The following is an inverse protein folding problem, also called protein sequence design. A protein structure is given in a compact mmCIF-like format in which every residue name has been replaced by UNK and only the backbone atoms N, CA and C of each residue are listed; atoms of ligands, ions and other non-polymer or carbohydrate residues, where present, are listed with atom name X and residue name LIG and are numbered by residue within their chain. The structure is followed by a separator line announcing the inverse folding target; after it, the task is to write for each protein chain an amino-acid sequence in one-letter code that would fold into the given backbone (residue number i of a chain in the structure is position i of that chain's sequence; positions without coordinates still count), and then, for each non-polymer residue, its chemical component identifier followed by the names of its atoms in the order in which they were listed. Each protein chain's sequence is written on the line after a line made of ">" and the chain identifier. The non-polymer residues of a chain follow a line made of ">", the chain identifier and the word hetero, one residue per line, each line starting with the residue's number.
data_IF_840473437573
#
_entry.id   IF_840473437573
#
_cell.length_a   1.000
_cell.length_b   1.000
_cell.length_c   1.000
_cell.angle_alpha   90.00
_cell.angle_beta   90.00
_cell.angle_gamma   90.00
#
_symmetry.space_group_name_H-M   'P 1'
#
loop_
_entity.id
_entity.type
_entity.pdbx_description
1 polymer ?
#
# COMPACT_ATOMS: atom_id res chain seq x y z
N UNK A 1 13.92 -45.74 3.93
CA UNK A 1 12.62 -46.75 3.57
C UNK A 1 11.44 -45.39 3.69
N UNK A 2 10.78 -44.26 2.47
CA UNK A 2 10.16 -43.74 2.87
C UNK A 2 8.58 -44.75 2.38
N UNK A 3 7.76 -44.73 3.36
CA UNK A 3 6.56 -45.27 3.01
C UNK A 3 5.74 -45.16 2.24
N UNK A 4 4.87 -45.65 1.36
CA UNK A 4 4.14 -45.31 -0.01
C UNK A 4 3.00 -44.12 0.54
N UNK A 5 2.25 -44.10 2.00
CA UNK A 5 1.57 -43.07 2.25
C UNK A 5 2.64 -42.05 2.75
N UNK A 6 3.47 -42.16 2.94
CA UNK A 6 4.95 -40.86 3.00
C UNK A 6 5.10 -40.19 1.51
N UNK A 7 5.25 -40.58 0.67
CA UNK A 7 5.77 -40.49 -1.09
C UNK A 7 4.14 -40.05 -1.13
N UNK A 8 3.06 -39.95 -0.89
CA UNK A 8 1.71 -39.78 -1.40
C UNK A 8 1.44 -38.33 -0.76
N UNK A 9 1.74 -38.61 0.70
CA UNK A 9 1.65 -36.61 1.12
C UNK A 9 2.43 -36.02 0.70
N UNK A 10 3.56 -36.22 0.26
CA UNK A 10 4.94 -35.50 -0.26
C UNK A 10 4.20 -34.55 -1.31
N UNK A 11 3.49 -35.72 -2.24
CA UNK A 11 2.83 -35.07 -3.97
C UNK A 11 1.72 -34.49 -3.65
N UNK A 12 0.96 -34.57 -2.38
CA UNK A 12 -0.10 -33.69 -2.76
C UNK A 12 0.58 -32.38 -1.86
N UNK A 13 1.53 -32.67 -1.10
CA UNK A 13 1.45 -30.91 -0.51
C UNK A 13 2.58 -30.48 -2.10
N UNK A 14 3.52 -31.23 -2.58
CA UNK A 14 4.01 -30.40 -3.75
C UNK A 14 3.00 -29.61 -4.87
N UNK A 15 2.05 -30.73 -5.20
CA UNK A 15 0.65 -30.42 -6.06
C UNK A 15 -0.02 -28.93 -5.33
N UNK A 16 -0.58 -28.93 -3.73
CA UNK A 16 -0.80 -27.88 -3.74
C UNK A 16 -0.20 -26.46 -3.82
N UNK A 17 0.88 -26.92 -3.71
CA UNK A 17 1.80 -25.64 -3.48
C UNK A 17 1.89 -24.64 -5.09
N UNK A 18 2.44 -25.97 -6.16
CA UNK A 18 1.98 -25.62 -7.65
C UNK A 18 0.84 -24.65 -8.16
N UNK A 19 -0.23 -25.06 -7.40
CA UNK A 19 -1.98 -24.81 -7.93
C UNK A 19 -1.80 -23.06 -7.15
N UNK A 20 -1.17 -23.21 -6.13
CA UNK A 20 -1.05 -21.49 -5.28
C UNK A 20 -0.14 -20.52 -5.40
N UNK A 21 0.82 -20.98 -6.58
CA UNK A 21 1.64 -20.18 -7.00
C UNK A 21 1.63 -19.19 -7.46
N UNK A 22 0.16 -18.32 -7.83
CA UNK A 22 -0.07 -16.86 -8.40
C UNK A 22 -0.69 -16.10 -7.78
N UNK A 23 0.53 -15.17 -6.86
CA UNK A 23 0.32 -14.15 -6.13
C UNK A 23 0.98 -12.72 -6.98
N UNK A 24 0.26 -12.64 -8.00
CA UNK A 24 0.82 -11.17 -8.18
C UNK A 24 0.42 -9.95 -7.04
N UNK A 25 1.57 -10.11 -6.01
CA UNK A 25 1.38 -9.11 -5.02
C UNK A 25 1.70 -7.78 -5.78
N UNK A 26 2.23 -7.38 -6.66
CA UNK A 26 2.02 -5.78 -7.31
C UNK A 26 0.13 -5.41 -7.55
N UNK A 27 0.16 -4.60 -7.06
CA UNK A 27 -1.07 -3.89 -7.68
C UNK A 27 -1.27 -3.49 -8.90
N UNK A 28 -2.45 -3.34 -9.76
CA UNK A 28 -2.32 -2.65 -11.12
C UNK A 28 -2.29 -1.46 -11.14
N UNK A 29 -1.72 -0.76 -10.04
CA UNK A 29 -1.53 0.69 -10.40
C UNK A 29 0.20 0.77 -11.08
N UNK A 30 -0.49 1.54 -11.93
CA UNK A 30 1.22 1.96 -13.04
C UNK A 30 1.30 3.98 -12.59
N UNK A 31 1.69 4.47 -11.61
CA UNK A 31 2.14 5.64 -10.89
C UNK A 31 2.91 6.18 -11.36
N UNK A 32 3.09 7.31 -12.37
CA UNK A 32 4.59 7.95 -12.28
C UNK A 32 4.73 9.10 -10.92
N UNK A 33 6.15 9.94 -10.84
CA UNK A 33 5.93 10.45 -10.22
C UNK A 33 5.49 11.49 -10.21
N UNK A 34 5.02 12.36 -10.99
CA UNK A 34 4.41 13.37 -11.84
C UNK A 34 3.10 13.05 -11.31
N UNK A 35 2.36 12.10 -11.09
CA UNK A 35 1.25 11.63 -10.93
C UNK A 35 0.60 11.89 -9.07
N UNK A 36 2.03 11.74 -8.66
CA UNK A 36 1.84 11.70 -7.08
C UNK A 36 2.47 12.80 -6.58
N UNK A 37 3.22 13.95 -6.87
CA UNK A 37 3.53 15.39 -6.60
C UNK A 37 1.82 16.42 -6.89
N UNK A 38 2.35 17.41 -5.98
CA UNK A 38 1.18 18.09 -5.79
C UNK A 38 -0.01 18.42 -4.70
N UNK A 39 -0.88 18.93 -4.56
CA UNK A 39 -1.73 19.31 -3.39
C UNK A 39 -2.75 17.97 -3.03
N UNK A 40 -2.39 17.26 -1.80
CA UNK A 40 -2.97 16.04 -1.13
C UNK A 40 -3.83 16.40 -0.25
N UNK A 41 -5.28 15.51 -0.22
CA UNK A 41 -6.20 15.65 1.01
C UNK A 41 -6.38 14.76 1.69
N UNK A 42 -6.03 14.59 2.74
CA UNK A 42 -6.34 12.94 3.26
C UNK A 42 -7.22 13.58 4.53
N UNK A 43 -8.49 12.38 4.15
CA UNK A 43 -9.64 12.51 5.15
C UNK A 43 -9.11 11.20 6.06
N UNK A 44 -9.56 11.90 7.64
CA UNK A 44 -8.70 11.26 8.46
C UNK A 44 -9.88 10.64 9.24
N UNK A 45 -9.57 9.94 10.57
CA UNK A 45 -10.99 9.49 11.31
C UNK A 45 -10.74 8.12 12.55
N UNK A 46 -10.82 8.65 13.27
CA UNK A 46 -10.53 7.56 14.72
C UNK A 46 -10.87 6.46 15.01
N UNK A 47 -12.22 6.21 14.17
CA UNK A 47 -13.24 4.99 13.97
C UNK A 47 -13.47 4.67 12.50
N UNK A 48 -13.75 3.51 12.35
CA UNK A 48 -14.27 2.94 11.35
C UNK A 48 -15.85 3.25 11.02
N UNK A 49 -15.85 4.04 9.49
CA UNK A 49 -17.56 4.60 9.28
C UNK A 49 -17.90 5.47 9.73
N UNK A 50 -16.84 6.23 10.65
CA UNK A 50 -17.42 7.41 11.24
C UNK A 50 -18.46 8.28 9.95
N UNK A 51 -19.36 9.28 10.56
CA UNK A 51 -19.80 10.03 9.80
C UNK A 51 -19.08 11.95 9.44
N UNK A 52 -19.32 12.04 7.83
CA UNK A 52 -18.18 12.76 7.36
C UNK A 52 -18.21 13.83 7.91
N UNK A 53 -18.95 14.93 9.01
CA UNK A 53 -18.82 15.96 9.99
C UNK A 53 -17.77 15.56 11.18
N UNK A 54 -17.56 14.41 11.64
CA UNK A 54 -16.18 13.88 12.07
C UNK A 54 -14.83 13.80 11.68
N UNK A 55 -15.10 13.93 10.51
CA UNK A 55 -13.56 13.88 9.66
C UNK A 55 -12.88 14.51 9.59
N UNK A 56 -11.65 14.62 9.71
CA UNK A 56 -10.76 15.72 9.85
C UNK A 56 -10.24 16.11 8.31
N UNK A 57 -9.82 17.04 8.35
CA UNK A 57 -9.19 16.85 6.68
C UNK A 57 -7.74 17.80 7.26
N UNK A 58 -7.02 17.31 6.33
CA UNK A 58 -5.44 17.24 6.30
C UNK A 58 -4.80 17.75 4.91
N UNK A 59 -4.56 18.54 4.78
CA UNK A 59 -3.74 19.25 3.08
C UNK A 59 -2.08 19.22 3.35
N UNK A 60 -1.46 18.31 2.31
CA UNK A 60 -0.21 18.54 1.81
C UNK A 60 0.05 19.01 0.52
N UNK A 61 0.75 19.58 0.31
CA UNK A 61 1.61 19.58 -0.66
C UNK A 61 3.26 19.04 -0.73
N UNK A 62 3.22 17.68 -1.69
CA UNK A 62 4.37 17.05 -2.30
C UNK A 62 5.28 17.61 -2.82
N UNK A 63 6.56 18.32 -2.92
CA UNK A 63 7.43 18.89 -3.67
C UNK A 63 8.64 18.19 -3.97
N UNK A 64 9.14 18.20 -5.57
CA UNK A 64 10.00 18.19 -5.85
C UNK A 64 11.20 18.74 -5.04
N UNK A 65 12.33 17.36 -5.09
CA UNK A 65 12.40 16.39 -5.03
C UNK A 65 11.71 15.02 -4.02
N UNK A 66 11.56 15.73 -2.92
CA UNK A 66 11.57 14.48 -1.78
C UNK A 66 10.61 15.23 -0.69
N UNK A 67 10.50 16.53 -0.49
CA UNK A 67 9.98 18.11 0.48
C UNK A 67 8.11 17.51 0.47
N UNK A 68 7.67 17.37 1.89
CA UNK A 68 6.41 17.55 1.98
C UNK A 68 6.15 18.55 2.95
N UNK A 69 5.57 20.07 2.80
CA UNK A 69 4.54 20.89 2.98
C UNK A 69 3.25 20.56 3.98
N UNK A 70 3.60 21.04 5.35
CA UNK A 70 1.93 20.78 5.86
C UNK A 70 0.98 22.02 5.56
N UNK A 71 -0.21 22.13 4.41
CA UNK A 71 -0.84 23.34 4.18
C UNK A 71 -1.82 23.74 5.00
N UNK A 72 -2.69 22.28 5.63
CA UNK A 72 -3.39 22.40 6.98
C UNK A 72 -3.66 21.25 7.36
N UNK A 73 -3.78 21.61 8.88
CA UNK A 73 -2.83 20.40 9.95
C UNK A 73 -2.04 20.81 10.64
N UNK A 74 -1.49 19.16 11.72
CA UNK A 74 -0.74 19.94 12.76
C UNK A 74 0.79 19.04 12.19
N UNK A 75 1.76 19.89 12.37
CA UNK A 75 3.53 19.32 12.16
C UNK A 75 4.27 20.74 11.13
N UNK A 76 4.98 20.23 10.92
CA UNK A 76 6.46 20.95 10.38
C UNK A 76 6.85 19.88 8.97
N UNK A 77 6.92 20.46 8.02
CA UNK A 77 7.49 19.98 6.89
C UNK A 77 8.83 18.71 7.05
N UNK A 78 8.20 17.64 5.79
CA UNK A 78 9.04 16.77 6.08
C UNK A 78 9.87 16.04 5.13
N UNK A 79 9.98 14.74 4.71
CA UNK A 79 10.34 14.01 3.14
C UNK A 79 9.06 12.87 2.75
N UNK A 80 8.84 13.10 1.61
CA UNK A 80 8.34 11.85 0.59
C UNK A 80 8.86 11.08 -0.36
N UNK A 81 8.33 9.82 -0.56
CA UNK A 81 9.23 9.18 -1.80
C UNK A 81 7.96 7.99 -2.36
N UNK A 82 8.08 8.17 -3.49
CA UNK A 82 6.77 7.48 -4.22
C UNK A 82 7.36 5.93 -4.08
N UNK A 83 6.80 5.00 -3.88
CA UNK A 83 7.30 3.54 -3.75
C UNK A 83 6.89 2.78 -4.90
N UNK A 84 8.03 2.21 -6.29
CA UNK A 84 8.41 2.61 -7.70
C UNK A 84 7.00 3.22 -8.13
N UNK A 85 6.10 2.41 -9.10
CA UNK A 85 4.97 2.74 -9.11
C UNK A 85 4.19 2.39 -8.56
N UNK A 86 3.73 2.30 -7.18
CA UNK A 86 2.88 1.77 -6.56
C UNK A 86 2.75 3.12 -5.84
N UNK A 87 1.42 3.56 -5.60
CA UNK A 87 0.86 4.89 -4.62
C UNK A 87 -0.03 4.15 -3.32
N UNK A 88 1.13 3.18 -2.54
CA UNK A 88 0.63 3.26 -1.45
C UNK A 88 0.32 4.36 -0.18
N UNK A 89 -0.52 4.56 0.41
CA UNK A 89 -0.71 5.59 0.95
C UNK A 89 -1.55 4.58 2.13
#
# INVERSE_FOLDING_TARGET
>A
MISRCGLLVLLLQIFSTLLFSFVNADTPANCTYEDARGQWVFEVCDREGCPEKEREHFVFELLYPNLVNVIKGHGSSGVWTLIYNQVSL
#
